data_IF_486826801472
#
_entry.id   IF_486826801472
#
_cell.length_a   1.000
_cell.length_b   1.000
_cell.length_c   1.000
_cell.angle_alpha   90.00
_cell.angle_beta   90.00
_cell.angle_gamma   90.00
#
_symmetry.space_group_name_H-M   'P 1'
#
loop_
_entity.id
_entity.type
_entity.pdbx_description
1 polymer ?
#
# COMPACT_ATOMS: atom_id res chain seq x y z
N UNK A 1 31.66 7.58 -15.68
CA UNK A 1 30.92 6.56 -16.52
C UNK A 1 29.25 6.35 -15.23
N UNK A 2 28.15 6.19 -15.92
CA UNK A 2 27.03 6.32 -15.19
C UNK A 2 27.26 4.75 -15.23
N UNK A 3 26.90 3.97 -14.03
CA UNK A 3 26.86 2.55 -13.86
C UNK A 3 25.67 1.93 -14.36
N UNK A 4 25.70 0.76 -14.57
CA UNK A 4 25.07 -0.12 -14.57
C UNK A 4 23.81 -0.31 -13.06
N UNK A 5 22.69 0.27 -13.30
CA UNK A 5 21.42 0.05 -12.46
C UNK A 5 21.68 -0.96 -11.47
N UNK A 6 21.36 -1.33 -10.14
CA UNK A 6 21.09 -2.57 -9.37
C UNK A 6 19.86 -3.42 -9.92
N UNK A 7 19.15 -4.28 -10.14
CA UNK A 7 17.55 -4.52 -9.68
C UNK A 7 17.85 -4.86 -8.20
N UNK A 8 15.95 -4.49 -7.79
CA UNK A 8 15.51 -4.76 -7.03
C UNK A 8 15.33 -6.20 -6.56
N UNK A 9 14.87 -6.90 -5.49
CA UNK A 9 14.27 -8.13 -5.63
C UNK A 9 13.27 -8.25 -6.33
N UNK A 10 12.64 -7.76 -6.36
CA UNK A 10 11.30 -7.95 -6.75
C UNK A 10 11.52 -8.10 -8.19
N UNK A 11 12.01 -7.09 -8.96
CA UNK A 11 11.90 -6.90 -10.53
C UNK A 11 13.00 -7.82 -10.76
N UNK A 12 12.82 -8.30 -12.09
CA UNK A 12 12.95 -9.37 -12.97
C UNK A 12 13.97 -8.94 -14.51
N UNK A 13 13.15 -8.02 -14.77
CA UNK A 13 13.59 -7.35 -16.08
C UNK A 13 13.85 -5.68 -16.11
N UNK A 14 14.91 -5.19 -16.78
CA UNK A 14 14.99 -3.75 -17.12
C UNK A 14 14.14 -3.11 -17.88
N UNK A 15 12.56 -3.88 -18.02
CA UNK A 15 11.26 -3.22 -18.37
C UNK A 15 11.16 -1.65 -17.69
N UNK A 16 10.72 -0.90 -18.32
CA UNK A 16 9.46 0.48 -17.80
C UNK A 16 8.24 -0.31 -17.17
N UNK A 17 7.31 0.26 -16.18
CA UNK A 17 6.22 -0.78 -15.71
C UNK A 17 6.14 -1.93 -15.20
N UNK A 18 7.18 -2.49 -14.98
CA UNK A 18 7.20 -4.24 -14.54
C UNK A 18 6.11 -4.75 -13.41
N UNK A 19 5.60 -5.66 -13.78
CA UNK A 19 4.40 -6.04 -12.94
C UNK A 19 4.69 -6.86 -12.22
N UNK A 20 5.38 -6.96 -10.92
CA UNK A 20 6.28 -7.89 -10.06
C UNK A 20 5.07 -8.71 -8.98
N UNK A 21 4.12 -8.57 -9.05
CA UNK A 21 3.08 -9.59 -8.30
C UNK A 21 1.72 -10.04 -9.29
N UNK A 22 0.56 -9.30 -8.95
CA UNK A 22 -0.06 -9.42 -9.83
C UNK A 22 -0.10 -8.92 -11.37
N UNK A 23 -0.79 -10.10 -12.41
CA UNK A 23 -1.25 -9.26 -13.43
C UNK A 23 -2.72 -8.90 -13.69
N UNK A 24 -3.08 -8.56 -12.46
CA UNK A 24 -4.62 -7.91 -12.81
C UNK A 24 -4.62 -6.71 -12.13
N UNK A 25 -4.77 -5.34 -13.17
CA UNK A 25 -5.70 -3.93 -12.55
C UNK A 25 -6.52 -4.07 -12.02
N UNK A 26 -6.99 -5.24 -10.88
CA UNK A 26 -8.59 -6.15 -10.80
C UNK A 26 -9.82 -5.20 -11.52
N UNK A 27 -11.02 -5.14 -11.10
CA UNK A 27 -12.33 -4.58 -11.64
C UNK A 27 -11.89 -3.74 -13.02
N UNK A 28 -12.38 -4.05 -14.09
CA UNK A 28 -12.81 -2.58 -14.97
C UNK A 28 -14.18 -2.40 -15.28
N UNK A 29 -14.98 -2.70 -14.20
CA UNK A 29 -16.10 -2.32 -14.64
C UNK A 29 -16.56 -1.13 -13.52
N UNK A 30 -16.65 0.13 -14.12
CA UNK A 30 -16.64 1.30 -14.05
C UNK A 30 -17.59 1.92 -13.24
N UNK A 31 -18.98 0.91 -13.38
CA UNK A 31 -20.12 1.47 -12.67
C UNK A 31 -20.60 0.92 -11.12
N UNK A 32 -19.94 -0.28 -11.23
CA UNK A 32 -19.88 -0.83 -9.71
C UNK A 32 -18.80 -0.98 -8.78
N UNK A 33 -17.40 -0.41 -9.05
CA UNK A 33 -16.27 -0.71 -8.29
C UNK A 33 -15.48 0.75 -8.92
N UNK A 34 -14.54 0.96 -7.54
CA UNK A 34 -13.93 2.47 -7.16
C UNK A 34 -12.51 1.95 -8.35
N UNK A 35 -12.03 1.03 -8.59
CA UNK A 35 -10.86 0.97 -9.17
C UNK A 35 -11.11 0.73 -11.23
N UNK A 36 -12.17 0.44 -10.99
CA UNK A 36 -12.77 0.53 -12.79
C UNK A 36 -13.41 1.86 -13.02
N UNK A 37 -14.27 2.56 -12.23
CA UNK A 37 -13.89 4.12 -11.99
C UNK A 37 -12.55 5.12 -12.48
N UNK A 38 -12.07 4.39 -11.49
CA UNK A 38 -10.66 4.83 -11.84
C UNK A 38 -9.72 4.89 -13.49
N UNK A 39 -10.16 3.35 -13.56
CA UNK A 39 -9.55 3.44 -15.26
C UNK A 39 -10.57 4.14 -16.14
N UNK A 40 -11.45 4.03 -16.18
CA UNK A 40 -12.43 4.91 -17.47
C UNK A 40 -11.58 6.62 -16.82
N UNK A 41 -11.60 7.17 -15.61
CA UNK A 41 -10.96 8.34 -15.51
C UNK A 41 -9.70 8.58 -16.71
N UNK A 42 -8.85 7.24 -16.04
CA UNK A 42 -7.46 7.45 -16.69
C UNK A 42 -7.31 7.38 -18.13
N UNK A 43 -8.53 6.56 -19.01
CA UNK A 43 -8.60 6.64 -20.08
C UNK A 43 -9.23 7.70 -20.53
N UNK A 44 -9.86 8.34 -20.37
CA UNK A 44 -10.37 9.90 -20.87
C UNK A 44 -9.45 10.98 -20.70
N UNK A 45 -8.17 10.47 -20.17
CA UNK A 45 -6.92 11.61 -19.95
C UNK A 45 -5.80 11.06 -20.40
N UNK A 46 -6.05 10.18 -21.39
CA UNK A 46 -5.15 9.04 -22.36
C UNK A 46 -3.86 8.57 -21.77
N UNK A 47 -4.45 7.94 -20.88
CA UNK A 47 -3.07 7.57 -20.06
C UNK A 47 -2.71 6.36 -20.39
N UNK A 48 -0.88 6.10 -20.63
CA UNK A 48 -0.03 5.64 -21.54
C UNK A 48 -0.33 4.16 -21.12
N UNK A 49 -0.66 3.59 -19.02
CA UNK A 49 -0.59 2.73 -18.48
C UNK A 49 -2.06 1.90 -18.93
N UNK A 50 -3.10 2.82 -19.19
CA UNK A 50 -4.36 1.94 -19.64
C UNK A 50 -4.51 1.77 -21.40
N UNK A 51 -3.58 2.22 -22.43
CA UNK A 51 -3.33 1.97 -23.53
C UNK A 51 -2.61 0.77 -23.56
N UNK A 52 -1.35 0.52 -23.05
CA UNK A 52 -0.44 -0.33 -22.95
C UNK A 52 -1.19 -1.40 -22.55
N UNK A 53 -1.96 -1.14 -21.60
CA UNK A 53 -2.74 -2.23 -20.72
C UNK A 53 -4.04 -3.40 -21.85
N UNK A 54 -4.28 -2.61 -22.79
CA UNK A 54 -5.58 -2.96 -23.77
C UNK A 54 -4.77 -3.43 -24.93
N UNK A 55 -3.18 -3.26 -25.29
CA UNK A 55 -2.41 -3.82 -26.53
C UNK A 55 -2.26 -5.17 -25.68
N UNK A 56 -1.80 -5.40 -24.40
CA UNK A 56 -1.61 -6.59 -23.50
C UNK A 56 -2.72 -7.10 -22.55
N UNK A 57 -3.91 -7.00 -22.85
CA UNK A 57 -4.90 -6.96 -22.32
C UNK A 57 -5.02 -8.90 -22.50
N UNK A 58 -5.83 -9.88 -21.12
CA UNK A 58 -5.55 -11.40 -21.17
C UNK A 58 -7.12 -11.47 -20.77
N UNK A 59 -7.91 -12.69 -21.16
CA UNK A 59 -9.27 -12.84 -20.38
C UNK A 59 -8.64 -13.02 -18.87
N UNK A 60 -9.59 -11.83 -18.00
CA UNK A 60 -9.97 -11.78 -16.91
C UNK A 60 -11.36 -12.20 -16.12
N UNK A 61 -12.67 -12.31 -16.68
CA UNK A 61 -13.79 -12.07 -16.22
C UNK A 61 -13.95 -10.36 -16.03
N UNK A 62 -14.43 -9.81 -15.06
CA UNK A 62 -14.84 -8.47 -15.06
C UNK A 62 -13.65 -7.40 -14.23
N UNK A 63 -12.12 -8.39 -14.24
CA UNK A 63 -11.12 -7.57 -14.03
C UNK A 63 -10.40 -7.57 -15.39
N UNK A 64 -9.26 -6.48 -15.65
CA UNK A 64 -8.66 -5.96 -16.48
C UNK A 64 -7.30 -6.44 -15.71
N UNK A 65 -6.80 -8.22 -16.82
CA UNK A 65 -5.46 -8.14 -16.27
C UNK A 65 -4.88 -8.23 -18.30
N UNK A 66 -3.54 -8.34 -17.55
CA UNK A 66 -2.26 -8.32 -18.82
C UNK A 66 -1.47 -9.18 -18.79
N UNK A 67 -0.72 -9.68 -20.06
CA UNK A 67 0.41 -10.31 -20.01
C UNK A 67 1.49 -9.31 -19.79
N UNK A 68 2.36 -9.84 -18.45
CA UNK A 68 3.35 -8.84 -18.03
C UNK A 68 4.02 -8.37 -19.07
N UNK A 69 4.76 -9.24 -19.69
CA UNK A 69 6.04 -8.67 -20.70
C UNK A 69 5.74 -8.09 -21.88
N UNK A 70 4.34 -7.85 -22.25
CA UNK A 70 3.82 -7.51 -23.72
C UNK A 70 3.36 -5.72 -22.98
N UNK A 71 3.21 -5.88 -21.61
CA UNK A 71 2.64 -4.67 -20.98
C UNK A 71 3.53 -3.79 -20.77
N UNK A 72 4.94 -4.40 -20.12
CA UNK A 72 5.85 -3.82 -19.99
C UNK A 72 7.00 -3.12 -21.08
N UNK A 73 6.95 -4.11 -21.82
CA UNK A 73 7.28 -3.47 -23.48
C UNK A 73 6.67 -2.65 -24.16
N UNK A 74 5.24 -2.63 -24.11
CA UNK A 74 4.70 -1.31 -24.81
C UNK A 74 4.91 -0.03 -23.95
N UNK A 75 4.68 0.33 -22.92
CA UNK A 75 5.19 1.07 -22.13
C UNK A 75 6.36 1.72 -22.56
N UNK A 76 7.51 0.79 -21.92
CA UNK A 76 9.40 1.25 -22.92
C UNK A 76 9.69 1.51 -24.14
N UNK A 77 8.89 1.19 -24.75
CA UNK A 77 8.76 1.46 -26.82
C UNK A 77 7.81 2.94 -26.71
N UNK A 78 6.71 3.12 -25.69
CA UNK A 78 5.97 4.35 -25.49
C UNK A 78 6.91 5.29 -25.38
N UNK A 79 7.41 5.42 -24.35
CA UNK A 79 8.23 6.39 -23.70
C UNK A 79 9.77 6.48 -24.26
N UNK A 80 10.02 5.67 -24.95
CA UNK A 80 11.52 6.02 -25.47
C UNK A 80 11.85 6.06 -27.13
N UNK A 81 10.47 5.62 -27.78
CA UNK A 81 9.96 6.49 -28.95
C UNK A 81 9.50 8.19 -29.14
N UNK A 82 8.63 8.27 -27.60
CA UNK A 82 8.38 9.97 -27.85
C UNK A 82 9.39 10.86 -27.57
N UNK A 83 9.10 12.17 -28.61
CA UNK A 83 9.99 13.14 -28.75
C UNK A 83 10.43 14.11 -27.46
N UNK A 84 9.65 14.06 -26.15
CA UNK A 84 10.17 14.78 -25.07
C UNK A 84 10.74 13.96 -23.95
N UNK A 85 10.47 12.89 -24.61
CA UNK A 85 11.28 12.07 -23.19
C UNK A 85 12.82 11.49 -23.84
N UNK A 86 13.16 11.36 -22.56
CA UNK A 86 14.86 10.50 -22.38
C UNK A 86 14.73 9.49 -21.36
N UNK A 87 14.92 8.45 -21.85
CA UNK A 87 14.99 7.38 -20.85
C UNK A 87 16.68 7.04 -20.50
N UNK A 88 16.85 7.75 -19.11
CA UNK A 88 18.50 7.19 -19.13
C UNK A 88 18.26 6.20 -17.84
N UNK A 89 19.27 4.90 -18.08
CA UNK A 89 19.03 3.76 -16.96
C UNK A 89 20.02 4.34 -16.03
N UNK A 90 19.76 4.90 -15.29
CA UNK A 90 21.27 5.28 -14.05
C UNK A 90 20.42 4.64 -12.67
N UNK A 91 21.09 4.39 -11.66
CA UNK A 91 21.06 4.74 -10.11
C UNK A 91 20.60 5.85 -9.78
N UNK A 92 19.84 6.37 -9.14
CA UNK A 92 19.95 8.18 -8.80
C UNK A 92 19.99 8.05 -6.77
N UNK A 93 21.24 8.23 -6.47
CA UNK A 93 21.54 8.32 -5.04
C UNK A 93 21.05 9.73 -4.33
N UNK A 94 20.85 10.58 -4.59
CA UNK A 94 20.22 11.43 -4.44
C UNK A 94 19.38 12.30 -5.07
N UNK A 95 18.37 13.84 -4.29
CA UNK A 95 17.40 14.67 -5.14
C UNK A 95 18.08 15.27 -5.99
N UNK A 96 17.47 15.51 -7.27
CA UNK A 96 18.24 16.73 -7.85
C UNK A 96 18.58 17.96 -6.96
N UNK A 97 19.53 18.55 -7.55
CA UNK A 97 19.42 20.06 -6.87
C UNK A 97 19.04 21.01 -7.68
N UNK A 98 18.35 21.06 -8.71
CA UNK A 98 18.00 21.79 -9.56
C UNK A 98 16.59 21.28 -10.22
N UNK A 99 15.36 21.92 -10.33
CA UNK A 99 14.49 21.28 -11.77
C UNK A 99 13.52 20.38 -10.97
N UNK A 100 12.33 21.08 -12.04
CA UNK A 100 11.16 20.33 -11.49
C UNK A 100 11.49 18.98 -11.21
N UNK A 101 11.04 18.01 -9.85
CA UNK A 101 11.11 16.93 -10.21
C UNK A 101 9.97 16.03 -9.53
N UNK A 102 10.04 15.06 -10.07
CA UNK A 102 8.71 14.04 -9.57
C UNK A 102 9.86 12.58 -9.12
N UNK A 103 9.61 12.02 -8.05
CA UNK A 103 9.85 11.08 -7.38
C UNK A 103 8.57 9.90 -7.21
N UNK A 104 8.81 9.05 -8.30
CA UNK A 104 8.10 7.73 -8.62
C UNK A 104 9.22 6.81 -8.00
N UNK A 105 10.00 6.15 -7.27
CA UNK A 105 10.86 4.96 -7.27
C UNK A 105 10.01 3.65 -6.49
N UNK A 106 8.97 3.57 -6.57
CA UNK A 106 8.10 2.58 -5.50
C UNK A 106 8.50 2.59 -4.36
N UNK A 107 8.09 1.19 -4.03
CA UNK A 107 8.22 0.78 -2.31
C UNK A 107 9.25 0.28 -2.04
N UNK A 108 10.78 0.13 -3.00
CA UNK A 108 12.13 -0.49 -2.75
C UNK A 108 12.46 0.39 -2.95
N UNK A 109 12.59 1.77 -2.33
CA UNK A 109 13.28 3.12 -2.71
C UNK A 109 14.50 2.34 -1.77
N UNK A 110 16.15 2.77 -3.26
CA UNK A 110 17.38 2.69 -2.57
C UNK A 110 17.97 3.64 -1.20
N UNK A 111 18.74 2.75 -0.70
CA UNK A 111 18.80 3.43 0.81
C UNK A 111 19.44 5.27 0.63
N UNK A 112 20.32 5.00 0.15
CA UNK A 112 21.37 6.65 -0.41
C UNK A 112 20.08 7.99 -1.01
N UNK A 113 19.22 7.25 -1.54
CA UNK A 113 18.45 7.85 -2.13
C UNK A 113 16.86 8.57 -1.08
N UNK A 114 16.67 7.68 -0.34
CA UNK A 114 15.57 7.76 0.72
C UNK A 114 16.32 8.23 2.13
N UNK A 115 17.48 8.21 2.16
CA UNK A 115 18.45 9.37 2.90
C UNK A 115 18.55 10.71 2.35
N UNK A 116 18.04 10.86 1.47
CA UNK A 116 18.26 12.19 0.74
C UNK A 116 16.98 12.59 0.85
N UNK A 117 15.75 12.25 0.89
CA UNK A 117 14.64 12.64 1.16
C UNK A 117 13.96 12.77 2.25
N UNK A 118 14.66 12.38 3.11
CA UNK A 118 14.59 12.80 4.33
C UNK A 118 15.39 13.70 4.73
N UNK A 119 16.82 14.18 4.52
CA UNK A 119 17.16 15.49 4.37
C UNK A 119 16.40 16.25 3.94
N UNK A 120 16.32 16.32 2.67
CA UNK A 120 15.21 17.78 1.67
C UNK A 120 13.94 17.79 2.85
N UNK A 121 13.38 16.71 3.49
CA UNK A 121 11.74 17.21 3.94
C UNK A 121 11.90 17.47 5.50
N UNK A 122 13.10 17.32 5.93
CA UNK A 122 12.87 17.78 7.46
C UNK A 122 12.60 16.63 8.40
N UNK A 123 11.62 15.95 7.68
CA UNK A 123 11.10 14.22 8.57
C UNK A 123 12.07 13.41 9.58
N UNK A 124 12.03 13.05 10.33
CA UNK A 124 12.90 11.92 11.03
C UNK A 124 12.91 10.85 10.74
N UNK A 125 11.92 11.01 9.76
CA UNK A 125 11.29 9.08 9.32
C UNK A 125 10.85 9.19 7.89
N UNK A 126 11.16 8.46 6.98
CA UNK A 126 10.56 7.74 6.00
C UNK A 126 10.54 6.34 6.55
N UNK A 127 8.86 5.46 6.29
CA UNK A 127 8.27 4.46 6.37
C UNK A 127 7.80 4.09 5.29
N UNK A 128 8.54 2.96 5.16
CA UNK A 128 8.05 2.00 3.87
C UNK A 128 7.15 0.85 4.16
N UNK A 129 6.93 1.00 5.34
CA UNK A 129 5.75 0.09 5.90
C UNK A 129 4.55 0.44 5.70
N UNK A 130 3.52 -0.71 5.45
CA UNK A 130 2.28 -0.43 5.46
C UNK A 130 1.63 -1.11 6.34
N UNK A 131 1.21 -0.42 7.41
CA UNK A 131 0.77 -1.26 8.09
C UNK A 131 -1.38 -0.43 8.52
N UNK A 132 -1.88 -1.29 7.21
CA UNK A 132 -2.89 -0.99 7.26
C UNK A 132 -3.82 -1.69 8.14
N UNK A 133 -4.77 -1.46 9.25
CA UNK A 133 -5.89 -1.75 9.57
C UNK A 133 -7.36 -1.82 8.76
N UNK A 134 -8.05 -2.56 8.41
CA UNK A 134 -9.49 -2.93 7.65
C UNK A 134 -10.59 -1.25 7.58
N UNK A 135 -10.41 -0.75 6.92
CA UNK A 135 -11.01 0.73 6.66
C UNK A 135 -13.18 0.25 6.66
N UNK A 136 -13.79 0.77 7.48
CA UNK A 136 -14.82 0.31 7.22
C UNK A 136 -16.26 1.70 6.71
N UNK A 137 -17.01 1.57 6.02
CA UNK A 137 -17.83 2.94 5.93
C UNK A 137 -18.24 3.07 7.32
N UNK A 138 -18.59 4.40 7.77
CA UNK A 138 -19.28 4.46 8.85
C UNK A 138 -20.54 4.08 9.06
N UNK A 139 -21.62 4.47 7.93
CA UNK A 139 -22.79 4.45 7.63
C UNK A 139 -23.37 3.14 7.79
N UNK A 140 -22.41 1.95 7.52
CA UNK A 140 -22.40 0.07 7.90
C UNK A 140 -22.00 -0.26 9.53
N UNK A 141 -21.83 0.90 10.57
CA UNK A 141 -21.92 0.67 11.58
C UNK A 141 -23.00 0.40 12.53
N UNK A 142 -23.52 0.17 13.49
CA UNK A 142 -24.72 -0.50 14.23
C UNK A 142 -23.94 0.81 15.51
N UNK A 143 -24.13 1.71 15.00
CA UNK A 143 -24.10 3.02 16.48
C UNK A 143 -24.71 2.60 17.78
N UNK A 144 -26.04 1.54 17.91
CA UNK A 144 -26.63 1.62 18.73
C UNK A 144 -25.50 0.45 19.64
N UNK A 145 -24.63 0.04 19.85
CA UNK A 145 -23.94 -1.27 20.26
C UNK A 145 -22.67 -0.36 20.84
N UNK A 146 -22.37 0.59 20.13
CA UNK A 146 -21.14 1.72 19.72
C UNK A 146 -21.32 3.26 20.60
N UNK A 147 -20.10 3.56 20.57
CA UNK A 147 -20.11 4.99 21.39
C UNK A 147 -18.91 5.77 20.57
N UNK A 148 -19.12 7.47 20.53
CA UNK A 148 -18.06 8.04 20.33
C UNK A 148 -17.09 8.29 21.48
N UNK A 149 -15.85 8.21 21.45
CA UNK A 149 -15.29 9.09 23.19
C UNK A 149 -13.67 8.63 22.32
N UNK A 150 -12.76 9.91 22.83
CA UNK A 150 -11.35 9.69 23.34
C UNK A 150 -11.45 9.55 24.44
N UNK A 151 -9.96 8.54 24.68
CA UNK A 151 -9.56 7.81 25.96
C UNK A 151 -9.39 9.39 27.23
N UNK A 152 -10.40 9.36 28.40
CA UNK A 152 -10.31 10.06 29.42
C UNK A 152 -10.82 10.95 29.30
N UNK A 153 -11.86 10.76 27.73
CA UNK A 153 -12.11 12.58 27.51
C UNK A 153 -11.15 13.33 27.26
N UNK A 154 -9.78 13.41 26.41
CA UNK A 154 -8.68 14.31 26.21
C UNK A 154 -8.74 14.69 24.72
N UNK A 155 -8.60 15.63 24.23
CA UNK A 155 -8.83 16.74 23.64
C UNK A 155 -7.79 16.91 23.05
N UNK A 156 -7.03 17.02 21.29
CA UNK A 156 -6.18 18.35 20.93
C UNK A 156 -6.85 18.91 20.25
N UNK A 157 -5.85 19.84 19.98
CA UNK A 157 -6.58 21.52 18.54
C UNK A 157 -6.86 20.58 17.58
N UNK A 158 -6.40 19.13 17.01
CA UNK A 158 -6.79 18.22 15.95
C UNK A 158 -8.02 17.47 16.00
N UNK A 159 -8.89 17.43 18.10
CA UNK A 159 -10.22 16.30 18.07
C UNK A 159 -11.13 16.94 17.46
N UNK A 160 -12.23 16.45 17.18
CA UNK A 160 -13.57 16.65 16.53
C UNK A 160 -14.09 16.83 17.86
N UNK A 161 -15.20 17.74 17.06
CA UNK A 161 -16.47 17.96 18.63
C UNK A 161 -16.93 16.51 18.96
N UNK A 162 -16.85 16.38 20.32
CA UNK A 162 -17.37 14.69 20.31
C UNK A 162 -16.65 13.50 20.83
N UNK A 163 -15.51 14.03 20.17
CA UNK A 163 -14.34 12.40 20.43
C UNK A 163 -13.95 11.90 19.13
N UNK A 164 -13.02 11.33 19.25
CA UNK A 164 -12.02 10.97 18.07
C UNK A 164 -12.10 9.13 17.61
N UNK A 165 -12.65 8.61 18.41
CA UNK A 165 -12.74 7.40 18.01
C UNK A 165 -14.26 6.64 18.63
N UNK A 166 -14.66 5.68 17.80
CA UNK A 166 -15.62 4.98 17.66
C UNK A 166 -15.30 3.39 19.00
N UNK A 167 -15.94 3.26 19.77
CA UNK A 167 -15.59 2.43 20.55
C UNK A 167 -16.93 1.30 20.40
N UNK A 168 -16.36 -0.09 19.73
CA UNK A 168 -17.01 -0.87 19.68
C UNK A 168 -16.95 -2.13 21.08
N UNK A 169 -17.73 -2.48 22.44
CA UNK A 169 -17.49 -3.20 23.46
C UNK A 169 -17.39 -4.37 23.28
N UNK A 170 -16.88 -4.97 23.95
CA UNK A 170 -16.94 -6.79 24.24
C UNK A 170 -17.45 -7.39 25.26
N UNK A 171 -17.73 -8.12 25.26
CA UNK A 171 -17.84 -9.22 26.61
C UNK A 171 -16.73 -9.87 26.75
N UNK A 172 -16.19 -10.44 27.74
CA UNK A 172 -15.14 -11.65 27.17
C UNK A 172 -15.13 -12.58 27.23
N UNK A 173 -16.68 -13.23 26.41
CA UNK A 173 -16.88 -14.57 25.93
C UNK A 173 -16.87 -14.09 24.29
N UNK A 174 -17.15 -12.63 23.96
CA UNK A 174 -17.04 -12.31 22.75
C UNK A 174 -15.66 -11.85 22.20
N UNK A 175 -14.31 -11.53 23.18
CA UNK A 175 -13.35 -11.72 22.97
C UNK A 175 -12.84 -12.77 23.10
N UNK A 176 -13.16 -13.78 23.34
CA UNK A 176 -12.20 -15.33 23.16
C UNK A 176 -12.83 -15.62 22.39
N UNK A 177 -14.24 -15.50 21.81
CA UNK A 177 -14.38 -16.36 20.44
C UNK A 177 -13.86 -15.06 19.21
N UNK A 178 -13.70 -14.07 19.34
CA UNK A 178 -12.77 -12.96 18.52
C UNK A 178 -11.40 -13.51 18.13
N UNK A 179 -10.73 -13.63 19.50
CA UNK A 179 -8.90 -14.04 19.77
C UNK A 179 -9.02 -15.39 19.17
N UNK A 180 -9.77 -16.61 19.36
CA UNK A 180 -10.41 -17.87 18.48
C UNK A 180 -9.83 -17.27 17.05
N UNK A 181 -11.15 -17.06 16.45
CA UNK A 181 -11.02 -16.36 15.09
C UNK A 181 -10.16 -16.06 14.42
N UNK A 182 -9.26 -15.06 15.16
CA UNK A 182 -8.06 -14.55 14.75
C UNK A 182 -6.66 -15.79 14.42
N UNK A 183 -7.02 -16.80 15.78
CA UNK A 183 -5.87 -17.71 15.23
C UNK A 183 -6.11 -18.77 14.37
N UNK A 184 -7.62 -19.01 14.51
CA UNK A 184 -8.00 -19.98 13.28
C UNK A 184 -8.49 -19.55 12.39
N UNK A 185 -8.13 -18.16 11.82
CA UNK A 185 -8.28 -17.38 10.60
C UNK A 185 -6.99 -18.07 9.62
N UNK A 186 -7.10 -17.91 8.19
CA UNK A 186 -6.55 -17.92 7.07
C UNK A 186 -5.73 -16.66 7.00
N UNK A 187 -4.15 -16.50 6.94
CA UNK A 187 -3.23 -16.05 6.75
C UNK A 187 -2.59 -16.01 6.10
N UNK A 188 -2.06 -14.69 5.55
CA UNK A 188 -1.22 -14.44 4.34
C UNK A 188 0.30 -14.65 4.27
N UNK A 189 1.04 -15.58 3.97
CA UNK A 189 2.76 -15.74 4.35
C UNK A 189 3.27 -14.78 3.71
N UNK A 190 4.30 -14.16 4.43
CA UNK A 190 5.14 -13.39 3.72
C UNK A 190 6.09 -13.92 2.55
N UNK A 191 6.12 -13.45 1.54
CA UNK A 191 7.51 -14.06 0.99
C UNK A 191 8.80 -14.06 1.33
N UNK A 192 9.86 -14.77 0.90
CA UNK A 192 10.84 -15.22 1.85
C UNK A 192 11.81 -14.19 1.67
N UNK A 193 12.03 -12.99 1.30
CA UNK A 193 12.31 -11.61 1.29
C UNK A 193 12.13 -10.77 2.26
N UNK A 194 10.67 -10.82 2.64
CA UNK A 194 10.04 -10.07 3.53
C UNK A 194 10.23 -10.45 4.82
N UNK A 195 10.55 -11.91 5.08
CA UNK A 195 10.57 -13.06 6.43
C UNK A 195 11.91 -12.67 7.71
N UNK A 196 12.70 -11.88 7.03
CA UNK A 196 13.91 -11.01 7.72
C UNK A 196 13.91 -10.00 8.02
N UNK A 197 12.52 -9.03 7.44
CA UNK A 197 12.51 -8.28 7.87
C UNK A 197 11.65 -8.00 9.33
N UNK A 198 12.60 -7.19 10.41
CA UNK A 198 12.53 -7.64 11.81
C UNK A 198 11.08 -6.91 12.31
N UNK A 199 10.03 -7.20 12.02
CA UNK A 199 8.79 -6.93 13.15
C UNK A 199 9.22 -5.72 13.58
N UNK A 200 8.40 -4.08 13.16
CA UNK A 200 8.85 -2.92 14.18
C UNK A 200 8.05 -3.47 15.45
N UNK A 201 8.80 -4.04 17.01
CA UNK A 201 7.92 -4.45 17.84
C UNK A 201 7.09 -3.41 18.26
N UNK A 202 7.04 -1.86 18.21
CA UNK A 202 5.77 -0.72 18.04
C UNK A 202 4.41 -1.28 17.19
N UNK A 203 4.82 -1.83 16.43
CA UNK A 203 3.33 -2.64 14.96
C UNK A 203 3.23 -3.81 14.84
N UNK A 204 2.69 -4.54 14.98
CA UNK A 204 2.85 -6.07 14.62
C UNK A 204 1.33 -6.25 14.30
N UNK A 205 1.38 -7.46 13.16
CA UNK A 205 0.27 -8.11 12.53
C UNK A 205 -0.80 -8.19 13.99
N UNK A 206 -1.62 -8.14 13.84
CA UNK A 206 -2.84 -8.71 15.13
C UNK A 206 -2.47 -9.20 15.78
N UNK A 207 -2.67 -10.69 14.20
CA UNK A 207 -2.80 -12.09 14.69
C UNK A 207 -1.52 -12.82 15.33
N UNK A 208 -0.28 -12.06 15.21
CA UNK A 208 0.96 -12.18 15.54
C UNK A 208 0.98 -11.75 17.39
N UNK A 209 -0.05 -10.57 17.73
CA UNK A 209 0.22 -10.17 18.61
C UNK A 209 -1.14 -11.48 19.18
N UNK A 210 -2.03 -12.07 18.71
CA UNK A 210 -2.77 -12.72 19.27
C UNK A 210 -1.98 -13.88 19.67
N UNK A 211 -1.01 -14.63 18.96
CA UNK A 211 -0.34 -15.42 19.30
C UNK A 211 0.75 -15.27 20.38
N UNK A 212 1.36 -14.50 20.64
CA UNK A 212 2.04 -14.47 21.97
C UNK A 212 1.08 -14.11 23.56
N UNK A 213 0.11 -14.37 23.13
CA UNK A 213 -1.31 -15.09 24.72
C UNK A 213 -2.50 -13.77 24.34
N UNK A 214 -3.57 -14.88 24.57
CA UNK A 214 -4.74 -14.46 25.16
C UNK A 214 -5.11 -13.09 25.60
N UNK A 215 -4.14 -12.58 25.95
CA UNK A 215 -4.41 -11.57 26.91
C UNK A 215 -3.51 -10.17 26.23
N UNK A 216 -2.82 -10.63 25.52
CA UNK A 216 -1.70 -9.92 24.60
C UNK A 216 -2.46 -8.40 24.26
N UNK A 217 -4.03 -8.84 23.05
CA UNK A 217 -4.60 -7.22 22.73
C UNK A 217 -5.29 -6.86 23.59
N UNK A 218 -5.91 -7.33 24.78
CA UNK A 218 -6.05 -6.32 26.26
C UNK A 218 -5.46 -5.23 26.66
N UNK A 219 -3.82 -5.79 26.74
CA UNK A 219 -2.99 -4.49 27.24
C UNK A 219 -2.87 -4.08 26.04
N UNK A 220 -2.54 -3.97 24.81
CA UNK A 220 -2.16 -3.50 23.74
C UNK A 220 -3.81 -2.65 22.80
N UNK A 221 -3.91 -2.93 21.58
CA UNK A 221 -5.01 -2.16 20.89
C UNK A 221 -6.23 -2.31 21.36
N UNK A 222 -6.62 -3.47 21.75
CA UNK A 222 -7.79 -3.49 22.25
C UNK A 222 -8.01 -3.44 23.59
N UNK A 223 -7.22 -2.27 24.32
CA UNK A 223 -7.69 -1.82 25.88
C UNK A 223 -8.65 -1.12 26.03
N UNK A 224 -9.54 -1.57 27.05
CA UNK A 224 -10.46 -0.54 27.67
C UNK A 224 -10.69 0.59 27.42
N UNK A 225 -11.14 2.08 27.29
CA UNK A 225 -11.60 2.87 27.52
C UNK A 225 -11.98 3.07 28.88
#
# INVERSE_FOLDING_TARGET
MRGSGEMTAAHQTDGLAELVCSNSFRSDDDTKNAVGLLHHEMRMLDSLVMRAGEVARVPAGSAMAVDRDVFSAEVDKSLSQHPNVTVVRERVDSLPDAGLTIVATGPLTAEALAGSIVRATGSERLAFFDAIAPIIHHDSIDMSKCWIQSRWNKTTSASNDGGDYINCPMTKEQYLAFHRGLMEGEKTEFKQWEKDTPYFDGCMPIEVMAERGVETLRYGPMKGV
#
